data_IF_776137794782
#
_entry.id   IF_776137794782
#
_cell.length_a   1.000
_cell.length_b   1.000
_cell.length_c   1.000
_cell.angle_alpha   90.00
_cell.angle_beta   90.00
_cell.angle_gamma   90.00
#
_symmetry.space_group_name_H-M   'P 1'
#
loop_
_entity.id
_entity.type
_entity.pdbx_description
1 polymer ?
#
# COMPACT_ATOMS: atom_id res chain seq x y z
N UNK A 1 -5.11 -25.38 -33.27
CA UNK A 1 -4.62 -26.32 -31.96
C UNK A 1 -3.89 -24.99 -31.28
N UNK A 2 -2.85 -24.42 -32.36
CA UNK A 2 -1.56 -23.40 -31.31
C UNK A 2 -2.36 -22.39 -30.38
N UNK A 3 -3.44 -21.66 -30.81
CA UNK A 3 -3.86 -20.81 -29.78
C UNK A 3 -4.20 -21.57 -28.47
N UNK A 4 -4.71 -22.16 -28.50
CA UNK A 4 -5.05 -23.11 -26.89
C UNK A 4 -3.50 -23.56 -26.44
N UNK A 5 -2.17 -23.94 -27.21
CA UNK A 5 -1.12 -24.31 -26.26
C UNK A 5 -0.42 -22.80 -26.32
N UNK A 6 -0.76 -21.53 -27.04
CA UNK A 6 -0.30 -20.40 -26.56
C UNK A 6 -0.74 -19.88 -25.32
N UNK A 7 -2.19 -19.90 -25.01
CA UNK A 7 -3.13 -19.83 -23.92
C UNK A 7 -2.41 -20.37 -23.03
N UNK A 8 -2.40 -21.36 -22.87
CA UNK A 8 -2.11 -22.62 -21.64
C UNK A 8 -0.47 -21.77 -21.27
N UNK A 9 0.19 -21.83 -21.94
CA UNK A 9 1.77 -21.23 -21.71
C UNK A 9 1.61 -20.34 -20.67
N UNK A 10 1.21 -18.76 -21.30
CA UNK A 10 0.86 -17.92 -21.03
C UNK A 10 -0.26 -17.76 -19.64
N UNK A 11 -0.83 -18.70 -19.32
CA UNK A 11 -1.23 -18.65 -17.95
C UNK A 11 -0.55 -18.97 -17.12
N UNK A 12 0.25 -20.59 -17.35
CA UNK A 12 0.93 -21.17 -16.53
C UNK A 12 2.57 -20.08 -16.36
N UNK A 13 2.67 -19.36 -17.03
CA UNK A 13 3.75 -18.49 -16.95
C UNK A 13 3.23 -16.96 -15.85
N UNK A 14 2.28 -16.50 -16.16
CA UNK A 14 1.57 -15.84 -15.19
C UNK A 14 0.95 -15.94 -13.64
N UNK A 15 0.49 -17.49 -13.96
CA UNK A 15 0.75 -18.32 -12.27
C UNK A 15 1.64 -18.25 -11.60
N UNK A 16 3.31 -18.38 -12.49
CA UNK A 16 4.27 -18.72 -11.93
C UNK A 16 5.09 -17.51 -10.97
N UNK A 17 4.54 -16.69 -12.41
CA UNK A 17 5.09 -15.08 -11.82
C UNK A 17 4.16 -14.29 -10.49
N UNK A 18 2.91 -15.03 -10.24
CA UNK A 18 2.01 -14.15 -9.32
C UNK A 18 2.48 -15.09 -7.84
N UNK A 19 2.78 -16.07 -8.13
CA UNK A 19 3.31 -17.09 -6.89
C UNK A 19 4.56 -16.65 -6.81
N UNK A 20 5.54 -16.30 -7.22
CA UNK A 20 6.71 -15.69 -7.32
C UNK A 20 6.49 -13.99 -6.07
N UNK A 21 5.81 -13.56 -6.69
CA UNK A 21 5.30 -12.13 -5.71
C UNK A 21 4.50 -12.22 -4.75
N UNK A 22 3.58 -13.53 -4.67
CA UNK A 22 3.05 -13.79 -3.37
C UNK A 22 4.49 -14.32 -2.11
N UNK A 23 5.41 -15.06 -2.72
CA UNK A 23 6.39 -15.26 -1.66
C UNK A 23 7.28 -14.28 -1.65
N UNK A 24 7.63 -13.69 -2.63
CA UNK A 24 8.34 -12.36 -2.11
C UNK A 24 7.52 -11.18 -1.02
N UNK A 25 6.70 -11.14 -1.02
CA UNK A 25 5.54 -9.96 -0.19
C UNK A 25 5.86 -10.49 0.85
N UNK A 26 5.47 -12.00 1.37
CA UNK A 26 5.40 -12.69 2.35
C UNK A 26 6.73 -12.33 3.16
N UNK A 27 7.73 -13.06 2.56
CA UNK A 27 9.05 -12.26 3.38
C UNK A 27 10.07 -11.18 3.27
N UNK A 28 9.02 -10.40 2.64
CA UNK A 28 9.53 -9.08 2.99
C UNK A 28 8.40 -8.16 3.57
N UNK A 29 6.94 -8.53 4.30
CA UNK A 29 6.76 -7.71 5.29
C UNK A 29 6.90 -7.18 5.96
N UNK A 30 7.72 -8.31 7.03
CA UNK A 30 8.37 -7.19 8.56
C UNK A 30 9.16 -6.03 7.93
N UNK A 31 10.06 -6.27 6.89
CA UNK A 31 11.32 -5.73 6.43
C UNK A 31 10.62 -4.33 5.57
N UNK A 32 9.53 -4.83 4.99
CA UNK A 32 8.78 -3.17 4.84
C UNK A 32 7.76 -2.54 5.38
N UNK A 33 7.38 -3.37 6.56
CA UNK A 33 6.61 -2.63 7.73
C UNK A 33 7.67 -1.78 8.42
N UNK A 34 9.11 -1.95 8.56
CA UNK A 34 9.99 -1.34 9.41
C UNK A 34 10.20 0.06 8.38
N UNK A 35 10.35 -0.33 6.75
CA UNK A 35 11.24 1.02 6.32
C UNK A 35 9.83 1.47 5.91
N UNK A 36 8.75 1.10 5.87
CA UNK A 36 7.28 2.26 5.65
C UNK A 36 6.98 2.81 6.75
N UNK A 37 7.54 2.53 8.03
CA UNK A 37 7.09 2.93 9.82
C UNK A 37 8.61 3.69 9.65
N UNK A 38 9.53 3.51 9.48
CA UNK A 38 10.50 4.56 9.54
C UNK A 38 10.49 5.60 8.35
N UNK A 39 9.86 5.11 7.02
CA UNK A 39 9.68 6.64 6.15
C UNK A 39 8.82 7.47 6.81
N UNK A 40 7.35 6.98 7.48
CA UNK A 40 6.51 7.84 7.65
C UNK A 40 6.52 8.30 8.87
N UNK A 41 7.49 7.66 10.30
CA UNK A 41 7.57 8.59 10.99
C UNK A 41 8.52 9.91 11.07
N UNK A 42 9.09 10.12 9.70
CA UNK A 42 9.57 11.78 9.51
C UNK A 42 8.43 12.55 9.05
N UNK A 43 7.30 12.18 8.53
CA UNK A 43 6.21 12.93 8.04
C UNK A 43 5.02 13.22 9.67
N UNK A 44 5.75 12.75 10.94
CA UNK A 44 4.73 12.84 12.17
C UNK A 44 5.24 14.42 12.92
N UNK A 45 3.94 14.96 13.12
CA UNK A 45 2.35 14.43 13.36
C UNK A 45 1.67 14.81 11.94
N UNK A 46 0.98 13.86 11.54
CA UNK A 46 0.04 13.98 10.15
C UNK A 46 -0.76 15.43 10.09
N UNK A 47 -1.01 16.51 11.41
CA UNK A 47 -1.78 17.36 11.30
C UNK A 47 -0.80 18.15 10.88
N UNK A 48 0.39 18.42 10.22
CA UNK A 48 1.32 19.71 10.07
C UNK A 48 1.34 19.26 8.15
N UNK A 49 1.41 18.31 7.77
CA UNK A 49 0.88 18.00 6.08
C UNK A 49 0.00 19.66 5.71
N UNK A 50 0.71 20.00 4.52
CA UNK A 50 -0.09 20.68 3.37
C UNK A 50 -1.81 20.42 3.08
N UNK A 51 -2.33 21.41 3.04
CA UNK A 51 -4.24 21.60 2.48
C UNK A 51 -4.40 20.56 1.66
N UNK A 52 -3.73 20.08 0.58
CA UNK A 52 -3.66 18.99 -0.49
C UNK A 52 -3.40 17.67 0.18
N UNK A 53 -2.09 17.59 1.03
CA UNK A 53 -2.34 16.60 1.96
C UNK A 53 -3.15 15.91 2.48
N UNK A 54 -3.61 16.83 3.37
CA UNK A 54 -4.55 16.65 4.63
C UNK A 54 -6.23 16.11 3.69
N UNK A 55 -6.39 16.77 2.73
CA UNK A 55 -7.38 16.34 2.03
C UNK A 55 -7.45 14.72 0.75
N UNK A 56 -6.34 14.96 0.68
CA UNK A 56 -5.88 13.28 0.33
C UNK A 56 -6.14 12.28 1.67
N UNK A 57 -5.53 12.69 2.15
CA UNK A 57 -5.84 11.64 4.08
C UNK A 57 -6.87 11.60 4.46
N UNK A 58 -7.61 12.86 4.16
CA UNK A 58 -9.17 12.62 4.53
C UNK A 58 -10.15 11.52 3.56
N UNK A 59 -9.84 12.07 2.28
CA UNK A 59 -10.47 11.12 1.15
C UNK A 59 -10.44 9.29 1.45
N UNK A 60 -8.86 9.28 1.48
CA UNK A 60 -8.05 7.70 1.89
C UNK A 60 -8.69 7.40 3.21
N UNK A 61 -8.95 8.22 4.15
CA UNK A 61 -9.64 7.94 5.44
C UNK A 61 -11.03 7.32 5.47
N UNK A 62 -11.66 7.81 5.08
CA UNK A 62 -12.93 8.24 4.37
C UNK A 62 -13.39 6.80 3.43
N UNK A 63 -12.83 6.08 2.42
CA UNK A 63 -13.15 5.18 1.44
C UNK A 63 -12.57 4.44 2.24
N UNK A 64 -11.59 3.61 2.81
CA UNK A 64 -11.56 2.74 3.57
C UNK A 64 -11.45 2.84 5.52
N UNK A 65 -11.97 3.42 5.24
CA UNK A 65 -12.32 3.72 6.95
C UNK A 65 -11.41 3.06 7.66
N UNK A 66 -10.49 4.00 8.02
CA UNK A 66 -9.16 4.10 8.56
C UNK A 66 -8.78 5.04 9.33
N UNK A 67 -7.94 4.70 10.32
CA UNK A 67 -7.45 6.18 11.06
C UNK A 67 -6.11 5.84 10.95
N UNK A 68 -4.98 7.38 10.62
CA UNK A 68 -3.72 7.36 11.18
C UNK A 68 -3.29 6.35 10.08
N UNK A 69 -1.59 6.22 10.25
CA UNK A 69 -1.06 5.31 9.74
C UNK A 69 -0.20 4.39 10.36
N UNK A 70 0.31 4.89 11.37
CA UNK A 70 1.26 3.59 12.74
C UNK A 70 0.26 3.76 13.62
N UNK A 71 -0.26 4.56 14.85
CA UNK A 71 -0.51 4.16 15.71
C UNK A 71 -2.23 5.01 15.69
N UNK A 72 -2.60 4.71 14.47
CA UNK A 72 -4.00 5.32 14.20
C UNK A 72 -4.42 6.74 14.92
N UNK A 73 -5.23 7.14 15.38
CA UNK A 73 -5.80 8.53 15.76
C UNK A 73 -4.46 9.07 16.16
N UNK A 74 -3.38 8.27 17.29
CA UNK A 74 -2.58 9.19 17.83
C UNK A 74 -1.79 9.61 16.77
N UNK A 75 -1.60 9.32 15.73
CA UNK A 75 -0.82 9.78 14.36
C UNK A 75 -0.84 11.48 14.25
N UNK A 76 -2.17 11.85 14.88
CA UNK A 76 -2.44 13.08 14.50
C UNK A 76 -2.18 14.10 15.77
N UNK A 77 -1.82 13.44 16.77
CA UNK A 77 -1.85 14.21 18.00
C UNK A 77 -3.17 15.23 18.44
N UNK A 78 -2.81 16.30 18.99
CA UNK A 78 -3.70 16.67 18.91
C UNK A 78 -5.34 17.83 18.03
N UNK A 79 -5.18 17.48 16.44
CA UNK A 79 -5.78 17.95 15.38
C UNK A 79 -6.20 16.41 14.69
N UNK A 80 -7.59 16.11 15.17
CA UNK A 80 -8.04 14.70 14.87
C UNK A 80 -8.76 14.83 13.45
N UNK A 81 -8.88 14.47 12.00
CA UNK A 81 -9.51 14.62 11.50
C UNK A 81 -11.07 14.29 11.13
N UNK A 82 -12.03 15.05 10.58
CA UNK A 82 -13.78 14.75 11.05
C UNK A 82 -13.66 12.83 10.03
N UNK A 83 -12.83 12.47 9.08
CA UNK A 83 -12.29 11.39 8.67
C UNK A 83 -11.96 9.93 9.60
N UNK A 84 -11.63 10.79 11.00
CA UNK A 84 -11.47 9.72 12.12
C UNK A 84 -12.08 9.48 13.18
N UNK A 85 -13.26 9.90 13.00
CA UNK A 85 -14.00 9.94 14.01
C UNK A 85 -15.53 9.05 14.00
N UNK A 86 -14.98 7.86 14.51
CA UNK A 86 -15.42 7.02 14.56
C UNK A 86 -16.86 7.11 15.13
N UNK A 87 -18.17 6.80 14.32
CA UNK A 87 -19.06 6.34 14.83
C UNK A 87 -19.07 5.23 15.89
N UNK A 88 -20.04 5.21 17.26
CA UNK A 88 -19.65 3.90 17.78
C UNK A 88 -19.57 2.65 17.83
N UNK A 89 -20.04 2.42 16.07
CA UNK A 89 -20.19 1.20 15.93
C UNK A 89 -19.45 0.28 14.71
N UNK A 90 -18.22 0.66 14.50
CA UNK A 90 -17.38 0.52 13.39
C UNK A 90 -15.65 -0.34 13.92
N UNK A 91 -15.75 -1.26 14.05
CA UNK A 91 -14.38 -1.88 14.11
C UNK A 91 -13.35 -1.25 13.34
N UNK A 92 -11.91 -0.86 13.51
CA UNK A 92 -10.75 -0.45 12.47
C UNK A 92 -11.13 -1.76 11.55
N UNK A 93 -10.37 -1.73 10.30
CA UNK A 93 -10.34 -2.29 9.36
C UNK A 93 -8.53 -2.20 8.97
N UNK A 94 -8.02 -2.88 8.97
CA UNK A 94 -6.50 -3.00 8.90
C UNK A 94 -6.08 -3.03 7.32
N UNK A 95 -6.53 -2.64 6.50
CA UNK A 95 -6.23 -2.65 5.25
C UNK A 95 -5.38 -1.93 4.29
N UNK A 96 -4.81 -0.56 5.04
CA UNK A 96 -4.37 0.28 3.60
C UNK A 96 -2.68 0.08 3.43
N UNK A 97 -1.98 -0.67 4.52
CA UNK A 97 -0.66 -0.89 4.33
C UNK A 97 -0.77 -1.81 3.28
N UNK A 98 -1.34 -2.87 2.94
CA UNK A 98 -1.38 -4.16 1.76
C UNK A 98 -1.88 -3.54 0.39
N UNK A 99 -2.41 -2.63 0.53
CA UNK A 99 -2.63 -1.88 -1.35
C UNK A 99 -1.41 -0.97 -1.82
N UNK A 100 -1.14 -0.21 -0.72
CA UNK A 100 0.10 0.74 -1.20
C UNK A 100 1.41 -0.12 -1.50
N UNK A 101 1.82 -0.99 -0.74
CA UNK A 101 2.77 -1.98 -0.72
C UNK A 101 2.98 -2.77 -2.55
N UNK A 102 1.42 -3.35 -2.75
CA UNK A 102 1.38 -3.89 -3.87
C UNK A 102 1.17 -2.98 -4.99
N UNK A 103 1.15 -1.97 -5.01
CA UNK A 103 1.18 -0.68 -6.24
C UNK A 103 2.88 -0.33 -6.05
N UNK A 104 3.10 -0.19 -4.98
CA UNK A 104 4.57 0.32 -4.79
C UNK A 104 5.95 -0.86 -5.78
N UNK A 105 5.54 -1.97 -4.86
CA UNK A 105 6.40 -3.17 -5.52
C UNK A 105 6.02 -3.37 -7.25
N UNK A 106 4.56 -3.52 -7.32
CA UNK A 106 4.37 -3.28 -9.13
C UNK A 106 5.20 -1.68 -9.60
N UNK A 107 5.45 -0.52 -9.27
CA UNK A 107 5.65 -0.06 -9.79
C UNK A 107 7.13 0.06 -10.00
N UNK A 108 8.21 -0.45 -8.53
CA UNK A 108 9.69 -0.99 -8.73
C UNK A 108 9.80 -1.91 -9.57
N UNK A 109 9.00 -2.93 -10.06
CA UNK A 109 8.98 -4.06 -10.90
C UNK A 109 9.17 -3.68 -12.59
N UNK A 110 8.42 -2.58 -12.67
CA UNK A 110 7.77 -1.85 -14.12
C UNK A 110 9.08 -1.21 -14.14
N UNK A 111 9.86 -0.76 -13.34
CA UNK A 111 11.05 0.20 -13.68
C UNK A 111 12.10 -0.17 -13.70
N UNK A 112 12.36 -1.71 -13.08
CA UNK A 112 13.60 -2.24 -13.37
C UNK A 112 13.80 -3.22 -14.32
N UNK A 113 12.07 -3.10 -15.10
CA UNK A 113 12.44 -3.87 -16.23
C UNK A 113 12.65 -2.96 -17.52
N UNK A 114 11.97 -1.63 -17.21
CA UNK A 114 12.67 -0.96 -18.35
C UNK A 114 14.03 -0.34 -18.70
N UNK A 115 14.74 -0.53 -17.08
CA UNK A 115 16.27 0.15 -16.93
C UNK A 115 16.56 -1.25 -17.81
N UNK A 116 16.09 -2.47 -17.78
CA UNK A 116 17.53 -3.36 -18.38
C UNK A 116 17.06 -3.20 -19.80
N UNK A 117 16.11 -2.84 -20.36
CA UNK A 117 16.34 -3.11 -21.80
C UNK A 117 16.70 -1.83 -22.48
N UNK A 118 17.23 -0.73 -21.65
CA UNK A 118 17.87 0.61 -22.06
C UNK A 118 19.59 -0.09 -22.03
N UNK A 119 20.02 -1.31 -21.61
CA UNK A 119 21.39 -1.36 -21.49
C UNK A 119 21.54 -2.34 -22.19
#
# INVERSE_FOLDING_TARGET
>A
MWALILFSVCMTVALLFLLLICIGVSVLKEKVKQNVRNHYQTFMPLSNGTEAELKQLDLIQRDFRCCGLINGYQDWGEKIPVSCLCSVDKKPLNVLILVKVQYFYFAIISLKKMMRMKN
#
